data_IF_875112895738
#
_entry.id   IF_875112895738
#
_cell.length_a   1.000
_cell.length_b   1.000
_cell.length_c   1.000
_cell.angle_alpha   90.00
_cell.angle_beta   90.00
_cell.angle_gamma   90.00
#
_symmetry.space_group_name_H-M   'P 1'
#
loop_
_entity.id
_entity.type
_entity.pdbx_description
1 polymer ?
#
# COMPACT_ATOMS: atom_id res chain seq x y z
N UNK A 1 -11.03 2.69 -5.60
CA UNK A 1 -11.39 0.71 -5.53
C UNK A 1 -12.65 0.59 -5.60
N UNK A 2 -13.13 0.14 -6.74
CA UNK A 2 -14.37 -0.33 -7.08
C UNK A 2 -14.51 -1.45 -7.18
N UNK A 3 -13.39 -2.29 -7.12
CA UNK A 3 -13.28 -3.85 -7.80
C UNK A 3 -11.76 -4.14 -6.43
N UNK A 4 -11.92 -4.24 -5.39
CA UNK A 4 -11.37 -5.16 -4.34
C UNK A 4 -11.08 -6.51 -4.10
N UNK A 5 -9.62 -7.04 -4.84
CA UNK A 5 -9.13 -8.06 -4.55
C UNK A 5 -9.49 -9.28 -3.66
N UNK A 6 -8.88 -8.70 -2.22
CA UNK A 6 -8.84 -8.97 -1.19
C UNK A 6 -10.35 -9.66 -0.77
N UNK A 7 -11.31 -8.85 -0.77
CA UNK A 7 -12.46 -8.69 -0.79
C UNK A 7 -13.48 -9.66 -1.81
N UNK A 8 -12.49 -9.86 -2.42
CA UNK A 8 -13.33 -10.99 -3.70
C UNK A 8 -12.97 -12.29 -3.53
N UNK A 9 -11.39 -12.41 -2.83
CA UNK A 9 -11.67 -13.83 -2.91
C UNK A 9 -11.52 -14.04 -1.45
N UNK A 10 -11.66 -13.34 -0.11
CA UNK A 10 -12.36 -13.84 1.20
C UNK A 10 -14.02 -13.83 0.94
N UNK A 11 -14.76 -13.66 0.02
CA UNK A 11 -16.02 -14.23 -0.44
C UNK A 11 -15.70 -15.10 -1.21
N UNK A 12 -15.43 -15.63 -2.01
CA UNK A 12 -14.91 -16.65 -2.60
C UNK A 12 -14.44 -18.15 -2.31
N UNK A 13 -14.17 -17.89 -0.44
CA UNK A 13 -13.24 -18.70 0.39
C UNK A 13 -14.59 -18.82 1.41
N UNK A 14 -15.63 -18.08 1.54
CA UNK A 14 -16.27 -17.44 2.02
C UNK A 14 -17.45 -19.11 2.51
N UNK A 15 -17.31 -19.74 3.58
CA UNK A 15 -18.06 -20.98 4.08
C UNK A 15 -17.57 -22.22 3.64
N UNK A 16 -16.58 -22.04 2.97
CA UNK A 16 -15.39 -23.07 2.55
C UNK A 16 -14.79 -23.61 3.26
N UNK A 17 -13.46 -22.75 3.92
CA UNK A 17 -12.44 -22.87 4.76
C UNK A 17 -11.96 -21.82 5.84
N UNK A 18 -12.89 -20.59 5.59
CA UNK A 18 -13.08 -19.44 6.14
C UNK A 18 -14.33 -18.65 6.63
N UNK A 19 -14.34 -18.65 7.47
CA UNK A 19 -15.69 -17.68 7.55
C UNK A 19 -15.61 -15.81 7.43
N UNK A 20 -16.12 -15.26 6.43
CA UNK A 20 -15.78 -13.70 5.94
C UNK A 20 -16.59 -13.11 6.66
N UNK A 21 -16.72 -12.48 7.72
CA UNK A 21 -17.48 -12.04 8.69
C UNK A 21 -18.08 -10.30 8.20
N UNK A 22 -17.19 -9.86 7.66
CA UNK A 22 -17.37 -8.45 7.20
C UNK A 22 -15.99 -7.63 6.86
N UNK A 23 -16.35 -6.16 6.48
CA UNK A 23 -14.83 -5.34 6.80
C UNK A 23 -15.24 -4.27 7.21
N UNK A 24 -14.62 -3.69 8.19
CA UNK A 24 -14.71 -2.59 8.82
C UNK A 24 -13.53 -1.65 8.09
N UNK A 25 -13.97 -0.52 7.81
CA UNK A 25 -13.78 0.60 6.98
C UNK A 25 -12.99 1.84 8.15
N UNK A 26 -11.72 2.15 7.96
CA UNK A 26 -11.21 2.75 8.82
C UNK A 26 -10.51 4.33 7.77
N UNK A 27 -11.11 5.38 8.38
CA UNK A 27 -10.45 6.73 7.76
C UNK A 27 -8.68 7.04 8.13
N UNK A 28 -8.17 6.84 7.26
CA UNK A 28 -6.52 7.39 7.32
C UNK A 28 -7.32 8.42 7.91
N UNK A 29 -6.71 9.27 8.94
CA UNK A 29 -6.82 10.75 9.34
C UNK A 29 -5.30 11.36 9.34
N UNK A 30 -4.84 12.62 8.83
CA UNK A 30 -3.67 13.21 8.76
C UNK A 30 -3.24 13.22 10.70
N UNK A 31 -3.99 13.56 11.35
CA UNK A 31 -3.71 13.71 12.98
C UNK A 31 -3.38 12.45 13.80
N UNK A 32 -2.33 12.33 14.29
CA UNK A 32 -2.28 11.24 15.39
C UNK A 32 -3.35 10.66 16.70
N UNK A 33 -3.99 11.77 17.03
CA UNK A 33 -5.23 11.58 17.59
C UNK A 33 -6.73 10.92 17.04
N UNK A 34 -6.51 11.54 15.90
CA UNK A 34 -7.63 10.78 14.93
C UNK A 34 -7.46 9.28 14.80
N UNK A 35 -6.07 9.05 14.16
CA UNK A 35 -5.65 7.75 14.09
C UNK A 35 -5.85 6.73 15.03
N UNK A 36 -5.57 7.05 16.22
CA UNK A 36 -5.72 6.67 17.58
C UNK A 36 -7.06 6.31 17.63
N UNK A 37 -7.91 7.09 17.47
CA UNK A 37 -9.58 7.29 17.58
C UNK A 37 -10.13 6.03 16.75
N UNK A 38 -9.75 5.94 15.58
CA UNK A 38 -9.73 4.92 14.19
C UNK A 38 -9.75 3.64 14.81
N UNK A 39 -8.06 3.44 14.97
CA UNK A 39 -8.26 2.23 15.50
C UNK A 39 -8.51 1.43 16.80
N UNK A 40 -8.40 2.40 17.68
CA UNK A 40 -9.08 2.25 18.93
C UNK A 40 -10.82 1.66 18.85
N UNK A 41 -11.44 1.93 17.50
CA UNK A 41 -12.71 1.73 17.19
C UNK A 41 -12.43 0.94 16.54
N UNK A 42 -11.72 0.22 15.42
CA UNK A 42 -11.43 -1.06 14.54
C UNK A 42 -11.25 -1.74 15.84
N UNK A 43 -10.47 -1.95 16.67
CA UNK A 43 -10.03 -2.98 17.53
C UNK A 43 -10.90 -3.59 18.36
N UNK A 44 -12.50 -2.53 18.81
CA UNK A 44 -13.43 -2.57 19.70
C UNK A 44 -14.12 -3.15 18.36
N UNK A 45 -14.24 -3.37 17.54
CA UNK A 45 -15.55 -3.99 17.06
C UNK A 45 -14.97 -5.24 16.39
N UNK A 46 -13.51 -5.67 15.89
CA UNK A 46 -13.04 -6.68 15.71
C UNK A 46 -12.95 -7.60 16.89
N UNK A 47 -13.50 -6.98 18.04
CA UNK A 47 -13.31 -7.77 19.33
C UNK A 47 -14.71 -8.47 19.66
N UNK A 48 -15.73 -7.40 19.50
CA UNK A 48 -17.36 -7.56 19.42
C UNK A 48 -17.80 -8.23 18.71
N UNK A 49 -17.05 -8.36 17.25
CA UNK A 49 -17.35 -9.47 16.30
C UNK A 49 -16.84 -11.22 16.60
N UNK A 50 -16.05 -10.80 17.32
CA UNK A 50 -14.93 -12.47 17.98
C UNK A 50 -14.11 -12.88 16.54
N UNK A 51 -13.79 -12.18 15.82
CA UNK A 51 -12.64 -12.36 14.65
C UNK A 51 -11.24 -12.92 15.02
N UNK A 52 -11.42 -13.75 14.56
CA UNK A 52 -9.70 -14.88 14.62
C UNK A 52 -8.73 -14.39 13.89
N UNK A 53 -8.57 -13.37 12.74
CA UNK A 53 -7.81 -12.53 12.11
C UNK A 53 -8.38 -11.58 11.39
N UNK A 54 -7.53 -10.98 10.43
CA UNK A 54 -8.16 -9.58 9.77
C UNK A 54 -6.99 -9.49 8.70
N UNK A 55 -7.73 -9.38 7.26
CA UNK A 55 -6.00 -8.61 6.45
C UNK A 55 -6.77 -7.01 6.58
N UNK A 56 -5.33 -6.36 6.21
CA UNK A 56 -5.47 -4.89 6.51
C UNK A 56 -4.71 -5.01 5.24
N UNK A 57 -5.06 -3.62 4.89
CA UNK A 57 -5.01 -2.92 3.27
C UNK A 57 -5.10 -1.57 3.79
N UNK A 58 -3.91 -0.82 3.02
CA UNK A 58 -4.23 0.59 3.48
C UNK A 58 -4.33 1.49 1.57
N UNK A 59 -4.58 2.72 1.98
CA UNK A 59 -4.42 3.50 0.53
C UNK A 59 -4.00 4.75 0.55
N UNK A 60 -2.41 4.49 -0.41
CA UNK A 60 -1.45 5.81 -0.16
C UNK A 60 -0.39 5.12 0.32
N UNK A 61 1.06 6.26 0.80
CA UNK A 61 1.71 5.57 1.16
C UNK A 61 2.11 6.82 2.16
N UNK A 62 3.22 6.73 3.23
CA UNK A 62 4.26 7.23 4.16
C UNK A 62 2.65 7.83 5.43
N UNK A 63 2.07 8.50 5.45
CA UNK A 63 1.19 9.02 6.75
C UNK A 63 0.18 7.72 6.85
N UNK A 64 -0.60 7.15 5.92
CA UNK A 64 -1.07 6.19 6.45
C UNK A 64 -0.27 4.27 6.99
N UNK A 65 1.08 4.58 6.58
CA UNK A 65 1.36 3.51 7.39
C UNK A 65 1.19 3.27 8.50
N UNK A 66 1.32 4.60 9.72
CA UNK A 66 1.31 4.76 10.92
C UNK A 66 -0.31 4.06 11.20
N UNK A 67 -1.78 4.45 10.54
CA UNK A 67 -2.97 3.47 10.58
C UNK A 67 -2.84 2.19 10.41
N UNK A 68 -2.00 2.12 9.23
CA UNK A 68 -1.57 0.42 8.97
C UNK A 68 -1.13 -0.55 10.13
N UNK A 69 0.15 -0.05 10.62
CA UNK A 69 0.78 -0.75 12.06
C UNK A 69 -0.20 -0.58 12.89
N UNK A 70 -1.36 0.59 13.43
CA UNK A 70 -1.91 1.05 14.43
C UNK A 70 -2.69 0.04 14.71
N UNK A 71 -3.90 -0.32 13.20
CA UNK A 71 -4.71 -1.64 13.67
C UNK A 71 -4.00 -2.56 13.89
N UNK A 72 -3.06 -3.01 12.70
CA UNK A 72 -2.19 -4.43 12.79
C UNK A 72 -1.47 -4.47 14.69
N UNK A 73 -0.84 -3.52 15.77
CA UNK A 73 -0.47 -3.66 16.82
C UNK A 73 -1.68 -3.79 17.98
N UNK A 74 -2.62 -3.35 17.43
CA UNK A 74 -3.88 -3.29 17.93
C UNK A 74 -4.88 -4.26 18.24
N UNK A 75 -4.86 -5.14 17.22
CA UNK A 75 -5.82 -6.21 16.86
C UNK A 75 -4.62 -7.53 17.61
N UNK A 76 -3.48 -7.34 16.80
CA UNK A 76 -2.53 -8.76 17.39
C UNK A 76 -2.40 -8.85 19.17
N UNK A 77 -2.59 -7.56 20.04
CA UNK A 77 -2.86 -7.52 21.30
C UNK A 77 -4.30 -7.64 21.73
N UNK A 78 -5.14 -8.02 21.09
CA UNK A 78 -6.01 -8.52 21.55
C UNK A 78 -6.20 -9.79 21.10
N UNK A 79 -5.66 -10.67 20.43
CA UNK A 79 -5.02 -11.85 19.93
C UNK A 79 -6.25 -12.03 18.83
N UNK A 80 -6.19 -11.08 18.26
CA UNK A 80 -6.75 -11.68 16.45
C UNK A 80 -5.57 -11.47 15.45
N UNK A 81 -5.32 -12.39 14.95
CA UNK A 81 -3.89 -12.89 13.56
C UNK A 81 -4.61 -11.48 12.49
N UNK A 82 -3.14 -10.98 12.26
CA UNK A 82 -3.02 -9.92 11.17
C UNK A 82 -2.16 -9.97 10.14
N UNK A 83 -2.76 -10.29 8.88
CA UNK A 83 -1.87 -9.94 7.50
C UNK A 83 -2.08 -8.40 7.19
N UNK A 84 -0.37 -7.88 6.78
CA UNK A 84 -0.47 -6.32 6.37
C UNK A 84 -0.64 -6.86 4.77
N UNK A 85 -1.38 -6.49 3.83
CA UNK A 85 -1.39 -6.08 2.48
C UNK A 85 -0.78 -4.62 2.10
N UNK A 86 0.17 -4.42 1.16
CA UNK A 86 0.93 -3.03 0.94
C UNK A 86 1.60 -2.93 0.09
N UNK A 87 2.13 -2.18 -0.85
CA UNK A 87 3.54 -2.02 -1.51
C UNK A 87 4.17 -1.06 -1.13
N UNK A 88 5.45 -1.13 -1.39
CA UNK A 88 6.84 -0.68 -0.52
C UNK A 88 6.89 0.72 -1.25
N UNK A 89 7.68 1.67 -0.38
CA UNK A 89 8.61 2.67 -1.14
C UNK A 89 9.67 2.83 -0.39
N UNK A 90 10.62 1.81 -1.01
CA UNK A 90 11.66 1.02 -0.41
C UNK A 90 13.10 1.75 -1.12
N UNK A 91 13.07 2.96 -1.76
CA UNK A 91 14.15 3.60 -2.26
C UNK A 91 14.10 3.01 -4.06
N UNK A 92 15.15 3.55 -4.57
CA UNK A 92 15.32 3.14 -6.32
C UNK A 92 15.88 1.65 -6.01
N UNK A 93 17.03 1.55 -5.41
CA UNK A 93 17.82 0.43 -4.80
C UNK A 93 17.21 -0.46 -4.12
N UNK A 94 15.67 -0.49 -3.51
CA UNK A 94 15.33 -0.99 -3.01
C UNK A 94 15.59 -1.14 -1.49
N UNK A 95 16.81 -0.37 -0.94
CA UNK A 95 17.14 -0.78 0.36
C UNK A 95 17.09 0.26 1.25
N UNK A 96 16.15 0.98 1.46
CA UNK A 96 15.29 1.85 2.28
C UNK A 96 14.36 1.54 3.14
N UNK A 97 14.14 1.52 4.42
CA UNK A 97 12.91 1.27 4.90
C UNK A 97 11.44 1.05 4.11
N UNK A 98 11.06 0.53 4.01
CA UNK A 98 10.15 0.09 3.03
C UNK A 98 8.75 0.57 3.37
N UNK A 99 8.32 1.29 5.06
CA UNK A 99 7.36 1.33 5.31
C UNK A 99 7.65 2.38 6.26
N UNK A 100 6.91 4.22 6.30
CA UNK A 100 7.50 5.06 7.55
C UNK A 100 7.22 4.65 9.02
N UNK A 101 6.50 3.43 9.08
CA UNK A 101 6.07 2.98 10.77
C UNK A 101 6.49 1.54 10.54
N UNK A 102 6.69 0.52 11.68
CA UNK A 102 6.93 0.01 11.60
C UNK A 102 6.79 -0.80 13.18
N UNK A 103 6.33 -2.37 13.63
CA UNK A 103 6.33 -2.74 14.62
C UNK A 103 6.53 -4.29 14.77
N UNK A 104 7.23 -4.71 15.79
CA UNK A 104 7.58 -6.12 15.83
C UNK A 104 6.68 -7.08 15.85
N UNK A 105 5.12 -6.66 16.52
CA UNK A 105 3.57 -7.69 15.87
C UNK A 105 3.63 -7.32 14.63
N UNK A 106 3.87 -6.78 13.54
CA UNK A 106 3.26 -6.51 12.46
C UNK A 106 4.74 -7.20 11.25
N UNK A 107 4.78 -8.66 11.94
CA UNK A 107 5.51 -9.67 11.38
C UNK A 107 4.60 -10.48 10.05
N UNK A 108 4.02 -10.08 9.66
CA UNK A 108 3.01 -10.70 8.35
C UNK A 108 2.64 -9.80 7.37
N UNK A 109 3.60 -9.45 6.38
CA UNK A 109 3.22 -8.52 5.77
C UNK A 109 3.51 -9.52 4.09
N UNK A 110 2.68 -9.32 3.16
CA UNK A 110 2.54 -9.31 1.83
C UNK A 110 2.53 -7.65 0.62
N UNK A 111 3.88 -8.24 0.41
CA UNK A 111 3.98 -6.43 -0.44
C UNK A 111 3.37 -6.86 -2.43
N UNK A 112 2.91 -5.83 -2.27
CA UNK A 112 2.74 -5.49 -3.66
C UNK A 112 3.84 -5.29 -4.73
N UNK A 113 4.71 -5.08 -3.91
CA UNK A 113 6.09 -4.92 -4.68
C UNK A 113 6.73 -3.29 -4.80
N UNK A 114 7.83 -2.82 -5.13
CA UNK A 114 8.45 -1.78 -4.56
C UNK A 114 8.31 -0.11 -5.74
N UNK A 115 7.69 0.80 -5.41
CA UNK A 115 6.90 1.58 -5.79
C UNK A 115 7.95 2.71 -6.49
N UNK A 116 8.69 2.27 -5.90
CA UNK A 116 10.37 3.33 -6.20
C UNK A 116 11.49 2.66 -7.23
N UNK A 117 11.10 1.86 -7.80
CA UNK A 117 11.34 0.89 -9.09
C UNK A 117 11.67 2.22 -10.77
N UNK A 118 13.13 2.24 -10.58
CA UNK A 118 13.50 2.93 -11.50
C UNK A 118 12.85 2.63 -13.41
N UNK A 119 12.06 3.23 -13.87
CA UNK A 119 11.93 3.02 -15.48
C UNK A 119 12.44 4.17 -16.03
N UNK A 120 12.71 3.83 -17.35
CA UNK A 120 12.67 4.67 -18.17
C UNK A 120 11.57 4.21 -19.82
N UNK A 121 10.69 6.00 -20.02
CA UNK A 121 9.93 5.64 -20.81
C UNK A 121 10.56 6.15 -22.58
N UNK A 122 10.46 5.36 -22.96
CA UNK A 122 11.09 6.27 -24.61
C UNK A 122 10.34 7.77 -24.67
N UNK A 123 11.16 8.28 -25.90
CA UNK A 123 10.90 9.64 -26.06
C UNK A 123 9.52 9.39 -27.21
N UNK A 124 8.21 9.81 -26.89
CA UNK A 124 7.01 10.00 -27.80
C UNK A 124 7.29 11.09 -29.18
N UNK A 125 6.60 10.38 -30.26
CA UNK A 125 6.30 11.76 -31.66
C UNK A 125 5.41 12.58 -31.16
N UNK A 126 4.60 12.10 -30.36
CA UNK A 126 3.43 13.06 -29.73
C UNK A 126 3.18 13.58 -28.30
N UNK A 127 3.78 14.53 -27.86
CA UNK A 127 3.19 14.76 -26.62
C UNK A 127 2.05 15.44 -25.96
N UNK A 128 1.24 15.52 -25.30
CA UNK A 128 -0.07 16.44 -24.73
C UNK A 128 0.42 16.80 -23.25
N UNK A 129 0.47 18.03 -23.30
CA UNK A 129 0.61 18.53 -21.98
C UNK A 129 1.92 19.32 -21.78
N UNK A 130 2.42 19.27 -20.61
CA UNK A 130 3.92 19.84 -20.22
C UNK A 130 4.81 19.07 -19.86
N UNK A 131 5.29 18.57 -20.71
CA UNK A 131 6.77 17.89 -21.04
C UNK A 131 7.54 17.82 -19.75
N UNK A 132 8.05 19.28 -19.09
CA UNK A 132 8.66 19.48 -18.37
C UNK A 132 8.13 18.91 -16.74
N UNK A 133 7.03 18.96 -16.23
CA UNK A 133 6.43 18.32 -15.19
C UNK A 133 7.08 16.99 -14.85
N UNK A 134 7.87 16.49 -15.38
CA UNK A 134 8.41 15.03 -15.56
C UNK A 134 9.56 15.38 -14.52
N UNK A 135 10.28 16.41 -14.30
CA UNK A 135 11.18 16.65 -13.31
C UNK A 135 10.97 17.23 -11.52
N UNK A 136 9.54 17.15 -11.76
CA UNK A 136 8.79 17.72 -10.84
C UNK A 136 7.66 16.83 -9.62
N UNK A 137 6.95 16.20 -10.87
CA UNK A 137 5.71 15.08 -10.55
C UNK A 137 6.29 14.36 -8.93
N UNK A 138 5.43 13.19 -8.13
CA UNK A 138 5.75 12.21 -7.91
C UNK A 138 6.33 10.89 -8.39
N UNK A 139 7.73 10.91 -7.79
CA UNK A 139 8.16 9.59 -8.77
C UNK A 139 9.09 10.86 -9.47
N UNK A 140 9.28 11.47 -10.14
CA UNK A 140 9.90 12.36 -10.95
C UNK A 140 11.01 13.12 -10.07
N UNK A 141 12.17 13.52 -10.52
CA UNK A 141 13.23 14.26 -9.93
C UNK A 141 13.88 15.24 -11.01
N UNK A 142 14.79 16.10 -10.60
CA UNK A 142 15.54 17.23 -11.55
C UNK A 142 16.48 16.18 -12.31
N UNK A 143 16.42 16.12 -13.13
CA UNK A 143 16.92 15.45 -14.48
C UNK A 143 15.38 14.45 -14.82
N UNK A 144 15.11 14.14 -14.48
CA UNK A 144 13.83 13.24 -15.13
C UNK A 144 13.49 12.87 -16.86
N UNK A 145 13.82 14.27 -17.61
CA UNK A 145 13.42 14.78 -18.58
C UNK A 145 14.71 14.87 -19.34
N UNK A 146 15.36 13.52 -20.23
CA UNK A 146 16.42 13.99 -21.20
C UNK A 146 16.61 14.76 -22.20
N UNK A 147 17.82 15.46 -22.57
CA UNK A 147 17.60 16.44 -23.91
C UNK A 147 16.88 15.55 -24.77
N UNK A 148 17.24 13.83 -25.63
CA UNK A 148 16.41 13.22 -25.99
C UNK A 148 14.73 13.25 -26.00
N UNK A 149 14.04 13.63 -24.96
CA UNK A 149 12.57 13.29 -24.81
C UNK A 149 12.31 11.80 -24.10
N UNK A 150 12.94 11.05 -23.37
CA UNK A 150 13.08 10.10 -22.70
C UNK A 150 12.55 10.60 -21.33
N UNK A 151 12.45 9.93 -20.34
CA UNK A 151 12.27 10.40 -19.64
C UNK A 151 12.44 9.43 -18.57
N UNK A 152 13.30 9.47 -17.32
CA UNK A 152 13.57 8.57 -16.27
C UNK A 152 12.67 9.09 -15.26
N UNK A 153 11.76 7.83 -14.57
CA UNK A 153 11.08 8.20 -13.48
C UNK A 153 11.00 6.91 -12.58
N UNK A 154 10.37 6.95 -11.12
CA UNK A 154 9.78 5.85 -10.43
C UNK A 154 8.46 5.48 -10.66
N UNK A 155 8.34 4.17 -10.86
CA UNK A 155 6.96 3.09 -11.77
C UNK A 155 6.09 4.19 -11.13
N UNK A 156 5.95 4.72 -9.57
CA UNK A 156 4.72 5.26 -9.21
C UNK A 156 4.33 6.65 -9.87
N UNK A 157 5.33 7.21 -10.69
CA UNK A 157 5.07 8.31 -11.99
C UNK A 157 3.97 8.02 -12.52
N UNK A 158 3.49 6.76 -13.18
CA UNK A 158 2.03 6.19 -13.78
C UNK A 158 1.09 6.01 -12.93
N UNK A 159 0.07 6.46 -13.00
CA UNK A 159 -0.90 6.94 -12.55
C UNK A 159 -1.25 5.26 -12.26
N UNK A 160 -1.57 4.40 -11.03
CA UNK A 160 -2.09 3.02 -11.26
C UNK A 160 -1.21 1.80 -11.73
N UNK A 161 -0.12 2.20 -11.48
CA UNK A 161 1.04 1.48 -12.16
C UNK A 161 1.62 0.60 -10.62
N UNK A 162 1.27 0.93 -9.67
CA UNK A 162 1.34 0.63 -8.63
C UNK A 162 -0.05 0.38 -7.82
N UNK A 163 0.42 -1.08 -6.98
CA UNK A 163 -1.32 -1.08 -6.14
C UNK A 163 -1.15 -1.98 -4.91
N UNK A 164 -1.64 -1.36 -3.98
CA UNK A 164 -1.29 -2.10 -2.36
C UNK A 164 -2.03 -2.93 -2.26
N UNK A 165 -3.33 -3.57 -3.19
CA UNK A 165 -4.07 -4.71 -3.12
C UNK A 165 -3.36 -5.90 -3.83
N UNK A 166 -2.37 -5.65 -4.50
CA UNK A 166 -1.70 -6.68 -4.93
C UNK A 166 -2.42 -6.64 -6.46
N UNK A 167 -3.24 -6.11 -6.98
CA UNK A 167 -3.71 -6.21 -8.26
C UNK A 167 -2.83 -6.49 -9.94
N UNK A 168 -1.79 -5.74 -9.11
CA UNK A 168 -0.60 -5.45 -10.77
C UNK A 168 0.22 -7.09 -10.37
N UNK A 169 1.49 -7.08 -11.21
CA UNK A 169 2.45 -7.96 -11.51
C UNK A 169 3.71 -7.41 -10.93
N UNK A 170 4.00 -6.64 -10.02
CA UNK A 170 4.99 -5.83 -9.40
C UNK A 170 5.23 -6.51 -8.26
N UNK A 171 6.00 -7.58 -8.00
CA UNK A 171 6.29 -8.22 -6.95
C UNK A 171 7.82 -7.86 -6.92
N UNK A 172 8.54 -8.48 -5.65
CA UNK A 172 9.87 -8.67 -4.81
C UNK A 172 9.86 -10.18 -5.78
N UNK A 173 11.18 -10.01 -6.28
CA UNK A 173 11.97 -11.74 -6.41
C UNK A 173 13.32 -11.78 -5.21
N UNK A 174 12.98 -12.74 -4.94
CA UNK A 174 14.74 -13.52 -4.27
C UNK A 174 15.89 -13.62 -5.31
N UNK A 175 16.92 -12.70 -5.39
CA UNK A 175 18.25 -12.57 -5.75
C UNK A 175 18.97 -13.27 -5.54
#
# INVERSE_FOLDING_TARGET
HLNNPIIKDLYERHGKDLNFVGVIITNENVTLADKQRSSNFTAKLAAMLSLDGAIISQEGFGNPDTDLIMNCTKLEKLGIKTVIVTDEYAGRDGASQSLADADPLANATVTGGNANEVIILPAMDKVIGNIKTADIIAGGFDGSLAEDGSITVEIQAITGATNELGFNKLTAREI
#
